data_IF_706171760416
#
_entry.id   IF_706171760416
#
_cell.length_a   1.000
_cell.length_b   1.000
_cell.length_c   1.000
_cell.angle_alpha   90.00
_cell.angle_beta   90.00
_cell.angle_gamma   90.00
#
_symmetry.space_group_name_H-M   'P 1'
#
loop_
_entity.id
_entity.type
_entity.pdbx_description
1 polymer ?
#
# COMPACT_ATOMS: atom_id res chain seq x y z
N UNK A 1 -8.91 -5.97 20.48
CA UNK A 1 -7.66 -5.47 20.08
C UNK A 1 -6.74 -5.57 18.81
N UNK A 2 -6.39 -4.26 18.89
CA UNK A 2 -6.06 -3.09 17.65
C UNK A 2 -4.38 -3.12 17.49
N UNK A 3 -3.80 -3.88 17.58
CA UNK A 3 -2.57 -4.16 17.04
C UNK A 3 -2.01 -4.24 15.47
N UNK A 4 -1.23 -2.97 15.20
CA UNK A 4 -0.91 -2.75 13.72
C UNK A 4 -0.62 -3.52 12.80
N UNK A 5 0.89 -4.69 13.42
CA UNK A 5 1.04 -6.25 12.83
C UNK A 5 -0.30 -6.86 12.67
N UNK A 6 -1.09 -6.99 13.55
CA UNK A 6 -2.50 -7.60 13.03
C UNK A 6 -3.36 -7.08 11.43
N UNK A 7 -3.36 -5.74 12.11
CA UNK A 7 -4.22 -5.33 11.02
C UNK A 7 -3.44 -5.33 9.18
N UNK A 8 -2.06 -5.07 9.36
CA UNK A 8 -1.26 -5.24 8.23
C UNK A 8 -1.59 -6.40 7.57
N UNK A 9 -1.48 -7.74 8.48
CA UNK A 9 -1.71 -8.51 7.90
C UNK A 9 -3.23 -8.92 7.31
N UNK A 10 -4.16 -8.46 7.92
CA UNK A 10 -5.61 -8.85 7.30
C UNK A 10 -5.81 -8.20 6.38
N UNK A 11 -5.24 -6.74 6.39
CA UNK A 11 -5.25 -5.58 4.89
C UNK A 11 -4.71 -6.89 3.43
N UNK A 12 -2.96 -7.47 3.79
CA UNK A 12 -2.59 -8.27 2.89
C UNK A 12 -3.73 -9.32 2.72
N UNK A 13 -3.70 -10.67 3.58
CA UNK A 13 -4.62 -11.66 3.32
C UNK A 13 -6.11 -11.42 2.40
N UNK A 14 -6.62 -9.92 2.85
CA UNK A 14 -7.93 -9.62 2.33
C UNK A 14 -7.24 -9.58 0.84
N UNK A 15 -6.70 -8.62 0.12
CA UNK A 15 -6.20 -8.38 -1.03
C UNK A 15 -5.27 -9.08 -1.86
N UNK A 16 -4.54 -10.63 -0.91
CA UNK A 16 -4.40 -11.51 -2.22
C UNK A 16 -5.22 -12.64 -2.18
N UNK A 17 -6.32 -12.35 -0.70
CA UNK A 17 -7.81 -13.60 -1.48
C UNK A 17 -8.52 -13.49 -2.67
N UNK A 18 -8.66 -11.66 -2.81
CA UNK A 18 -9.26 -11.00 -3.98
C UNK A 18 -8.68 -11.17 -5.22
N UNK A 19 -7.43 -11.58 -4.96
CA UNK A 19 -6.61 -12.23 -6.34
C UNK A 19 -6.83 -13.33 -6.71
N UNK A 20 -6.39 -13.42 -8.31
CA UNK A 20 -5.71 -15.13 -9.15
C UNK A 20 -4.41 -15.49 -8.43
N UNK A 21 -4.01 -15.53 -7.06
CA UNK A 21 -3.18 -15.98 -6.68
C UNK A 21 -1.64 -15.00 -7.60
N UNK A 22 -0.66 -15.75 -7.28
CA UNK A 22 0.97 -15.24 -7.87
C UNK A 22 1.24 -16.24 -8.34
N UNK A 23 1.71 -16.10 -9.43
CA UNK A 23 2.21 -16.81 -10.65
C UNK A 23 4.11 -17.50 -9.63
N UNK A 24 4.58 -16.86 -9.30
CA UNK A 24 5.98 -17.22 -8.70
C UNK A 24 6.12 -16.78 -8.01
N UNK A 25 7.36 -16.88 -6.82
CA UNK A 25 7.61 -15.80 -5.46
C UNK A 25 8.16 -14.82 -5.74
N UNK A 26 8.74 -14.46 -7.16
CA UNK A 26 9.59 -13.02 -6.91
C UNK A 26 7.76 -11.76 -7.46
N UNK A 27 7.12 -12.39 -8.37
CA UNK A 27 6.07 -11.70 -8.49
C UNK A 27 4.83 -11.55 -7.31
N UNK A 28 4.93 -12.37 -6.15
CA UNK A 28 4.22 -11.97 -4.98
C UNK A 28 5.12 -11.37 -4.39
N UNK A 29 6.43 -11.15 -4.14
CA UNK A 29 7.18 -10.70 -3.23
C UNK A 29 6.71 -8.96 -4.01
N UNK A 30 6.71 -8.86 -5.14
CA UNK A 30 6.84 -7.25 -5.81
C UNK A 30 5.19 -6.81 -5.18
N UNK A 31 3.96 -7.29 -5.40
CA UNK A 31 2.90 -7.34 -5.39
C UNK A 31 2.27 -7.12 -4.29
N UNK A 32 2.90 -7.84 -2.89
CA UNK A 32 3.05 -7.86 -1.59
C UNK A 32 3.60 -6.41 -1.22
N UNK A 33 4.49 -5.92 -1.88
CA UNK A 33 5.51 -4.65 -1.22
C UNK A 33 4.49 -3.56 -1.65
N UNK A 34 4.06 -3.86 -3.30
CA UNK A 34 3.50 -2.64 -3.68
C UNK A 34 2.24 -2.48 -2.36
N UNK A 35 1.28 -3.33 -2.66
CA UNK A 35 0.18 -3.58 -1.17
C UNK A 35 0.68 -2.86 0.03
N UNK A 36 1.93 -3.33 0.55
CA UNK A 36 2.54 -2.31 1.43
C UNK A 36 2.63 -0.68 1.49
N UNK A 37 3.53 -0.58 0.57
CA UNK A 37 3.70 0.54 -0.06
C UNK A 37 2.74 1.69 0.08
N UNK A 38 1.23 0.91 -0.74
CA UNK A 38 -0.03 2.13 -0.74
C UNK A 38 -0.76 1.65 0.17
N UNK A 39 -0.57 0.96 1.38
CA UNK A 39 -1.19 0.68 2.85
C UNK A 39 -0.56 1.78 3.44
N UNK A 40 1.03 1.97 3.60
CA UNK A 40 1.48 2.73 4.16
C UNK A 40 0.83 4.22 3.85
N UNK A 41 1.14 4.86 2.66
CA UNK A 41 0.39 6.19 1.94
C UNK A 41 -0.90 6.57 2.53
N UNK A 42 -1.60 5.24 2.51
CA UNK A 42 -3.22 5.83 2.45
C UNK A 42 -3.41 6.22 4.46
N UNK A 43 -2.64 5.40 5.36
CA UNK A 43 -2.40 5.30 6.73
C UNK A 43 -2.14 6.46 7.20
N UNK A 44 -1.19 7.37 6.37
CA UNK A 44 -0.70 8.63 6.32
C UNK A 44 1.12 8.39 7.34
N UNK A 45 1.58 7.20 7.18
CA UNK A 45 2.59 6.91 7.64
C UNK A 45 3.88 7.43 6.74
N UNK A 46 3.97 8.61 6.33
CA UNK A 46 4.96 9.39 5.46
C UNK A 46 5.25 10.35 5.69
N UNK A 47 6.67 10.75 6.21
CA UNK A 47 7.03 12.08 6.63
C UNK A 47 6.72 12.86 5.98
N UNK A 48 5.38 14.26 6.04
CA UNK A 48 5.31 15.37 5.59
C UNK A 48 3.99 15.41 5.24
N UNK A 49 3.08 14.00 5.18
CA UNK A 49 1.92 13.48 4.64
C UNK A 49 1.03 12.81 5.68
N UNK A 50 0.44 13.82 5.58
CA UNK A 50 -0.78 13.61 6.91
C UNK A 50 -1.68 12.23 6.67
N UNK A 51 -2.58 11.74 7.43
CA UNK A 51 -3.72 10.85 6.92
C UNK A 51 -5.20 11.49 6.40
N UNK A 52 -5.36 11.35 5.46
CA UNK A 52 -6.28 11.96 4.77
C UNK A 52 -6.24 13.43 4.25
N UNK A 53 -4.88 14.17 3.66
CA UNK A 53 -4.59 14.83 2.98
C UNK A 53 -4.40 14.15 1.36
N UNK A 54 -5.65 14.19 0.88
CA UNK A 54 -5.77 13.48 -0.16
C UNK A 54 -4.47 13.97 -1.26
N UNK A 55 -4.56 15.82 -1.15
CA UNK A 55 -3.78 16.34 -2.09
C UNK A 55 -2.61 15.56 -2.08
N UNK A 56 -2.10 16.17 -1.63
CA UNK A 56 -0.57 15.47 -0.79
C UNK A 56 -0.01 13.79 -1.12
N UNK A 57 -1.37 13.24 -0.47
CA UNK A 57 -0.89 12.08 -0.99
C UNK A 57 -1.10 11.56 -2.60
N UNK A 58 -1.98 12.05 -2.97
CA UNK A 58 -2.00 12.05 -4.40
C UNK A 58 -0.94 12.75 -5.01
N UNK A 59 -0.60 13.57 -5.33
CA UNK A 59 0.90 14.30 -5.40
C UNK A 59 2.01 13.28 -5.05
N UNK A 60 2.37 13.06 -4.03
CA UNK A 60 3.39 11.64 -3.46
C UNK A 60 3.25 10.54 -4.47
N UNK A 61 2.24 10.09 -4.82
CA UNK A 61 1.74 8.70 -5.41
C UNK A 61 2.40 9.01 -7.05
N UNK A 62 1.48 10.56 -7.58
CA UNK A 62 1.87 10.75 -9.21
C UNK A 62 3.62 10.96 -8.78
N UNK A 63 4.47 11.22 -8.16
CA UNK A 63 5.72 11.73 -7.89
C UNK A 63 7.00 10.18 -8.21
N UNK A 64 6.12 9.24 -7.42
CA UNK A 64 6.74 7.72 -7.10
C UNK A 64 6.57 7.07 -8.52
N UNK A 65 5.71 7.03 -9.37
CA UNK A 65 4.53 6.74 -10.24
C UNK A 65 5.29 7.42 -12.19
N UNK A 66 6.02 8.56 -11.79
CA UNK A 66 6.13 8.97 -12.80
C UNK A 66 5.13 9.91 -13.38
N UNK A 67 3.47 9.70 -13.13
CA UNK A 67 2.24 10.04 -13.60
C UNK A 67 2.48 11.39 -13.70
N UNK A 68 2.58 12.31 -14.83
CA UNK A 68 1.90 13.57 -15.15
C UNK A 68 0.51 13.59 -14.25
N UNK A 69 0.42 14.63 -13.42
CA UNK A 69 -0.85 15.27 -12.72
C UNK A 69 -0.87 16.59 -13.06
#
# INVERSE_FOLDING_TARGET
MNNILEQDHRFIKHKVKAGLGFQNFWSAKRTIRGYETMNAIRKGQIVGIEKGDIRSQNHFISEIFGVAV
#
